data_IF_803515832953
#
_entry.id   IF_803515832953
#
_cell.length_a   1.000
_cell.length_b   1.000
_cell.length_c   1.000
_cell.angle_alpha   90.00
_cell.angle_beta   90.00
_cell.angle_gamma   90.00
#
_symmetry.space_group_name_H-M   'P 1'
#
loop_
_entity.id
_entity.type
_entity.pdbx_description
1 polymer ?
#
# COMPACT_ATOMS: atom_id res chain seq x y z
N UNK A 1 -47.62 -40.06 37.87
CA UNK A 1 -46.68 -40.21 36.96
C UNK A 1 -46.49 -39.36 36.14
N UNK A 2 -44.90 -38.84 36.33
CA UNK A 2 -44.40 -37.50 35.95
C UNK A 2 -43.59 -37.68 35.10
N UNK A 3 -44.08 -37.39 33.48
CA UNK A 3 -43.23 -37.62 32.66
C UNK A 3 -42.04 -36.47 32.19
N UNK A 4 -40.75 -36.92 32.51
CA UNK A 4 -39.79 -36.01 32.30
C UNK A 4 -39.42 -35.41 31.14
N UNK A 5 -39.35 -34.51 30.29
CA UNK A 5 -38.88 -34.28 29.11
C UNK A 5 -37.56 -34.25 29.10
N UNK A 6 -36.87 -34.85 28.41
CA UNK A 6 -35.10 -34.48 28.39
C UNK A 6 -34.98 -34.08 26.90
N UNK A 7 -34.59 -32.66 27.02
CA UNK A 7 -34.07 -31.73 25.92
C UNK A 7 -32.35 -31.88 25.85
N UNK A 8 -32.55 -32.84 24.53
CA UNK A 8 -31.13 -33.07 23.91
C UNK A 8 -30.73 -31.92 23.31
N UNK A 9 -29.93 -30.63 24.00
CA UNK A 9 -29.48 -29.54 23.50
C UNK A 9 -28.27 -30.32 22.41
N UNK A 10 -28.56 -30.11 21.52
CA UNK A 10 -27.56 -30.13 20.42
C UNK A 10 -26.65 -29.36 20.10
N UNK A 11 -25.08 -28.66 20.56
CA UNK A 11 -24.40 -27.48 20.36
C UNK A 11 -23.79 -28.10 19.30
N UNK A 12 -24.35 -27.56 18.03
CA UNK A 12 -23.34 -27.75 16.14
C UNK A 12 -22.73 -26.88 16.22
N UNK A 13 -21.28 -26.96 17.44
CA UNK A 13 -19.90 -25.88 17.26
C UNK A 13 -19.70 -26.00 15.18
N UNK A 14 -19.93 -24.74 14.86
CA UNK A 14 -19.51 -24.59 13.55
C UNK A 14 -17.68 -24.42 13.46
N UNK A 15 -17.02 -25.12 13.30
CA UNK A 15 -16.20 -24.98 12.96
C UNK A 15 -15.96 -24.47 11.61
N UNK A 16 -15.47 -22.41 11.53
CA UNK A 16 -15.42 -22.15 10.25
C UNK A 16 -14.55 -23.08 9.78
N UNK A 17 -13.87 -23.81 9.27
CA UNK A 17 -12.29 -24.08 8.54
C UNK A 17 -12.28 -22.89 7.82
N UNK A 18 -11.04 -22.19 8.47
CA UNK A 18 -10.79 -21.66 7.19
C UNK A 18 -10.10 -22.27 5.90
N UNK A 19 -10.45 -21.61 4.40
CA UNK A 19 -9.97 -22.22 3.28
C UNK A 19 -8.43 -21.80 3.33
N UNK A 20 -7.78 -23.15 3.20
CA UNK A 20 -6.34 -23.05 2.93
C UNK A 20 -5.79 -23.09 1.51
N UNK A 21 -5.32 -21.75 1.75
CA UNK A 21 -4.87 -21.22 0.15
C UNK A 21 -3.45 -21.29 0.24
N UNK A 22 -2.58 -22.50 -0.99
CA UNK A 22 -1.37 -22.79 -0.68
C UNK A 22 -0.82 -22.83 -2.38
N UNK A 23 0.16 -22.53 -2.46
CA UNK A 23 1.09 -22.71 -3.68
C UNK A 23 1.86 -23.59 -3.84
N UNK A 24 1.53 -24.40 -4.80
CA UNK A 24 2.36 -25.68 -5.45
C UNK A 24 3.19 -25.55 -6.77
N UNK A 25 4.57 -26.03 -6.17
CA UNK A 25 5.51 -26.41 -7.67
C UNK A 25 5.31 -27.33 -8.43
N UNK A 26 5.76 -26.86 -9.62
CA UNK A 26 5.93 -27.48 -10.58
C UNK A 26 6.35 -28.52 -10.42
N UNK A 27 6.52 -30.70 -9.95
CA UNK A 27 7.65 -31.30 -10.06
C UNK A 27 8.78 -30.97 -10.75
N UNK A 28 8.72 -30.58 -12.10
CA UNK A 28 9.87 -30.23 -13.58
C UNK A 28 9.96 -29.69 -13.99
N UNK A 29 9.93 -28.12 -13.36
CA UNK A 29 9.88 -26.90 -13.61
C UNK A 29 9.93 -25.90 -12.66
N UNK A 30 9.86 -24.36 -13.39
CA UNK A 30 9.93 -23.58 -12.41
C UNK A 30 8.01 -22.89 -12.39
N UNK A 31 7.16 -23.63 -12.62
CA UNK A 31 5.92 -23.12 -12.94
C UNK A 31 5.51 -23.46 -11.48
N UNK A 32 3.88 -22.63 -10.96
CA UNK A 32 3.42 -22.52 -10.14
C UNK A 32 1.98 -22.93 -10.04
N UNK A 33 1.08 -23.86 -9.03
CA UNK A 33 -0.18 -23.45 -9.35
C UNK A 33 -0.97 -23.46 -8.12
N UNK A 34 -1.69 -22.91 -7.77
CA UNK A 34 -2.49 -22.39 -6.87
C UNK A 34 -3.90 -23.61 -6.48
N UNK A 35 -3.79 -23.96 -5.06
CA UNK A 35 -4.38 -24.90 -4.52
C UNK A 35 -5.14 -24.28 -3.41
N UNK A 36 -6.41 -24.54 -3.37
CA UNK A 36 -7.40 -24.31 -2.51
C UNK A 36 -7.74 -25.73 -2.06
N UNK A 37 -8.20 -25.30 -0.44
CA UNK A 37 -8.65 -26.78 0.03
C UNK A 37 -8.21 -28.06 -0.15
N UNK A 38 -7.08 -28.64 -0.77
CA UNK A 38 -6.83 -29.43 -1.42
C UNK A 38 -6.79 -29.53 -2.98
N UNK A 39 -7.62 -28.81 -4.10
CA UNK A 39 -8.20 -29.00 -4.50
C UNK A 39 -7.28 -27.79 -5.61
N UNK A 40 -6.66 -28.13 -6.88
CA UNK A 40 -5.98 -27.41 -7.94
C UNK A 40 -7.30 -26.65 -8.59
N UNK A 41 -6.78 -25.28 -8.52
CA UNK A 41 -7.66 -24.32 -9.12
C UNK A 41 -7.15 -23.70 -10.13
N UNK A 42 -5.97 -23.47 -10.44
CA UNK A 42 -5.21 -22.90 -11.56
C UNK A 42 -3.98 -23.93 -12.37
N UNK A 43 -3.91 -23.90 -13.42
CA UNK A 43 -2.71 -24.88 -14.03
C UNK A 43 -1.58 -24.47 -13.46
N UNK A 44 -0.39 -25.64 -14.12
CA UNK A 44 1.16 -24.72 -13.34
C UNK A 44 1.54 -23.59 -14.56
N UNK A 45 1.02 -22.78 -14.37
CA UNK A 45 1.17 -21.19 -15.28
C UNK A 45 2.14 -20.24 -14.62
N UNK A 46 1.72 -20.01 -12.89
CA UNK A 46 2.72 -19.14 -12.59
C UNK A 46 4.26 -19.30 -12.60
N UNK A 47 4.92 -18.57 -13.09
CA UNK A 47 6.20 -18.07 -12.56
C UNK A 47 6.76 -17.58 -11.10
N UNK A 48 5.66 -16.92 -10.64
CA UNK A 48 5.93 -16.07 -8.87
C UNK A 48 4.38 -16.36 -8.34
N UNK A 49 4.07 -16.32 -7.16
CA UNK A 49 2.94 -16.28 -6.41
C UNK A 49 3.29 -15.86 -5.46
N UNK A 50 2.62 -14.49 -4.94
CA UNK A 50 2.83 -14.20 -3.24
C UNK A 50 1.93 -14.74 -2.58
N UNK A 51 2.50 -14.07 -1.25
CA UNK A 51 1.16 -14.64 -0.11
C UNK A 51 0.27 -13.94 -0.42
N UNK A 52 -1.30 -14.36 -0.17
CA UNK A 52 -2.40 -13.99 0.33
C UNK A 52 -2.43 -12.47 1.04
N UNK A 53 -2.70 -12.02 1.08
CA UNK A 53 -2.57 -10.54 1.89
C UNK A 53 -4.15 -9.52 1.03
N UNK A 54 -5.35 -9.25 2.26
CA UNK A 54 -6.29 -8.75 1.96
C UNK A 54 -7.04 -8.80 1.11
N UNK A 55 -7.52 -10.97 1.05
CA UNK A 55 -7.55 -11.28 0.34
C UNK A 55 -7.63 -11.24 -0.84
N UNK A 56 -6.59 -10.79 -1.82
CA UNK A 56 -5.53 -10.83 -3.02
C UNK A 56 -4.10 -11.06 -3.05
N UNK A 57 -3.73 -11.59 -3.85
CA UNK A 57 -2.56 -12.21 -4.43
C UNK A 57 -1.83 -11.52 -5.90
N UNK A 58 -0.82 -11.57 -5.68
CA UNK A 58 -0.14 -11.11 -7.07
C UNK A 58 0.72 -12.47 -8.06
N UNK A 59 0.45 -12.55 -9.09
CA UNK A 59 0.95 -13.37 -9.91
C UNK A 59 1.76 -13.12 -10.95
N UNK A 60 2.82 -13.79 -11.58
CA UNK A 60 3.26 -13.37 -12.57
C UNK A 60 2.85 -14.77 -13.86
N UNK A 61 3.43 -13.89 -14.36
CA UNK A 61 3.17 -15.04 -15.84
C UNK A 61 4.42 -14.57 -17.09
N UNK A 62 5.31 -14.94 -16.92
CA UNK A 62 7.00 -14.55 -17.68
C UNK A 62 7.27 -13.08 -16.82
N UNK A 63 7.39 -12.37 -17.08
CA UNK A 63 7.88 -10.74 -16.24
C UNK A 63 6.80 -9.60 -16.15
N UNK A 64 5.39 -10.39 -16.17
CA UNK A 64 4.58 -9.66 -15.91
C UNK A 64 3.55 -9.96 -14.98
N UNK A 65 2.86 -9.00 -13.89
CA UNK A 65 2.21 -9.66 -12.98
C UNK A 65 0.86 -9.10 -13.02
N UNK A 66 0.13 -9.56 -12.29
CA UNK A 66 -1.22 -9.67 -12.18
C UNK A 66 -1.61 -9.61 -11.07
N UNK A 67 -3.07 -8.95 -10.33
CA UNK A 67 -3.71 -9.46 -9.32
C UNK A 67 -4.52 -10.14 -9.45
N UNK A 68 -5.09 -11.43 -8.22
CA UNK A 68 -6.19 -11.98 -8.67
C UNK A 68 -6.85 -12.05 -7.10
N UNK A 69 -7.94 -12.92 -6.66
CA UNK A 69 -8.77 -13.18 -5.66
C UNK A 69 -8.54 -14.43 -4.83
N UNK A 70 -9.01 -14.67 -4.05
CA UNK A 70 -9.13 -15.83 -3.19
C UNK A 70 -9.17 -17.02 -4.10
N UNK A 71 -10.23 -16.58 -4.69
CA UNK A 71 -10.77 -18.25 -5.67
C UNK A 71 -9.97 -17.73 -6.86
N UNK A 72 -8.86 -17.06 -7.17
CA UNK A 72 -7.63 -17.59 -8.20
C UNK A 72 -8.22 -16.24 -9.39
N UNK A 73 -9.35 -15.83 -9.07
CA UNK A 73 -10.08 -14.72 -10.36
C UNK A 73 -9.37 -13.90 -10.58
N UNK A 74 -8.68 -13.89 -11.82
CA UNK A 74 -7.94 -12.61 -12.38
C UNK A 74 -8.98 -11.36 -12.46
N UNK A 75 -8.09 -10.26 -11.20
CA UNK A 75 -8.80 -9.02 -10.92
C UNK A 75 -7.79 -7.39 -11.73
N UNK A 76 -6.77 -7.91 -12.35
CA UNK A 76 -6.19 -7.06 -13.38
C UNK A 76 -5.77 -7.93 -14.32
N UNK A 77 -5.59 -7.17 -15.36
CA UNK A 77 -4.21 -8.06 -16.76
C UNK A 77 -3.14 -7.77 -16.07
N UNK A 78 -2.11 -9.12 -16.59
CA UNK A 78 -0.97 -9.23 -16.52
C UNK A 78 -0.11 -8.16 -17.47
N UNK A 79 -0.11 -7.04 -16.42
CA UNK A 79 0.71 -5.36 -16.82
C UNK A 79 1.64 -5.11 -16.57
N UNK A 80 1.82 -5.55 -15.12
CA UNK A 80 2.63 -4.53 -13.82
C UNK A 80 4.21 -5.22 -14.14
N UNK A 81 5.24 -4.66 -14.37
CA UNK A 81 6.51 -5.39 -14.39
C UNK A 81 6.95 -4.89 -12.44
N UNK A 82 6.43 -4.76 -11.73
CA UNK A 82 6.47 -4.40 -10.28
C UNK A 82 4.86 -4.55 -9.51
N UNK A 83 4.78 -5.37 -9.06
CA UNK A 83 3.45 -5.04 -7.12
C UNK A 83 3.98 -5.75 -6.26
N UNK A 84 3.24 -5.31 -5.60
CA UNK A 84 3.85 -5.61 -3.88
C UNK A 84 2.39 -6.14 -3.51
N UNK A 85 2.55 -6.44 -2.33
CA UNK A 85 1.14 -7.23 -1.31
C UNK A 85 0.39 -5.80 -1.12
N UNK A 86 -0.96 -6.19 -1.01
CA UNK A 86 -1.99 -5.23 -0.47
C UNK A 86 -1.41 -5.22 1.14
N UNK A 87 -1.38 -3.23 1.31
CA UNK A 87 -1.58 -3.13 2.52
C UNK A 87 -2.45 -1.92 3.04
N UNK A 88 -3.37 -2.09 4.05
CA UNK A 88 -4.23 -0.97 4.44
C UNK A 88 -4.83 -0.87 2.94
N UNK A 89 -5.27 -1.84 2.39
CA UNK A 89 -6.09 -1.52 1.07
C UNK A 89 -5.64 -0.53 -0.44
N UNK A 90 -4.41 -0.73 -0.20
CA UNK A 90 -3.44 -0.31 -1.16
C UNK A 90 -2.41 -1.18 -1.36
N UNK A 91 -2.34 -1.49 -2.96
CA UNK A 91 -1.02 -1.74 -3.26
C UNK A 91 0.00 -1.19 -4.67
N UNK A 92 1.28 -0.97 -4.20
CA UNK A 92 2.54 -0.13 -5.06
C UNK A 92 2.51 -0.87 -6.22
N UNK A 93 2.39 -0.63 -7.48
CA UNK A 93 2.69 -1.41 -8.31
C UNK A 93 3.46 -0.24 -9.62
N UNK A 94 3.76 -0.89 -10.38
CA UNK A 94 4.74 -0.21 -11.75
C UNK A 94 5.01 -1.09 -12.65
N UNK A 95 5.73 0.05 -13.75
CA UNK A 95 6.29 -0.60 -15.03
C UNK A 95 7.56 -0.68 -14.82
N UNK A 96 8.54 -0.81 -16.08
CA UNK A 96 9.88 -0.86 -15.44
C UNK A 96 10.41 0.66 -15.31
N UNK A 97 9.86 1.66 -15.22
CA UNK A 97 10.51 3.39 -14.96
C UNK A 97 9.56 3.62 -14.07
N UNK A 98 8.24 3.28 -14.02
CA UNK A 98 7.40 4.46 -12.96
C UNK A 98 6.50 3.49 -11.98
N UNK A 99 6.14 4.11 -11.06
CA UNK A 99 5.33 3.52 -9.93
C UNK A 99 4.07 4.52 -9.97
N UNK A 100 2.81 3.66 -9.43
CA UNK A 100 1.33 3.93 -9.01
C UNK A 100 1.43 3.29 -7.86
N UNK A 101 0.21 3.54 -7.24
CA UNK A 101 -1.04 3.07 -5.96
C UNK A 101 -2.24 2.17 -6.66
N UNK A 102 -2.28 1.09 -6.72
CA UNK A 102 -4.29 0.52 -7.03
C UNK A 102 -4.60 0.50 -5.21
N UNK A 103 -5.87 0.77 -5.62
CA UNK A 103 -6.93 0.80 -4.31
C UNK A 103 -7.25 -0.84 -4.22
N UNK A 104 -8.16 -0.79 -3.25
CA UNK A 104 -9.06 -2.45 -2.98
C UNK A 104 -9.93 -2.50 -4.14
N UNK A 105 -10.21 -1.57 -5.16
CA UNK A 105 -11.16 -2.07 -6.89
C UNK A 105 -10.32 -2.20 -7.76
N UNK A 106 -8.86 -1.77 -7.64
CA UNK A 106 -7.87 -2.35 -8.54
C UNK A 106 -7.72 -1.22 -9.53
N UNK A 107 -7.86 0.18 -8.83
CA UNK A 107 -7.86 1.52 -9.66
C UNK A 107 -6.98 1.95 -8.96
N UNK A 108 -5.75 2.66 -10.01
CA UNK A 108 -4.98 3.64 -9.65
C UNK A 108 -5.43 5.03 -9.03
N UNK A 109 -4.77 5.16 -8.16
CA UNK A 109 -5.01 6.23 -6.99
C UNK A 109 -4.27 7.54 -7.29
N UNK A 110 -3.10 6.95 -8.01
CA UNK A 110 -1.95 8.55 -8.73
C UNK A 110 -1.64 7.93 -9.95
N UNK A 111 -1.44 9.08 -11.08
CA UNK A 111 -1.07 7.82 -12.50
C UNK A 111 -0.18 7.30 -12.64
N UNK A 112 0.49 6.48 -13.30
CA UNK A 112 1.66 5.48 -13.30
C UNK A 112 2.53 6.37 -13.94
N UNK A 113 3.49 7.29 -13.18
CA UNK A 113 4.49 8.54 -13.39
C UNK A 113 5.69 8.70 -12.75
N UNK A 114 5.12 8.24 -11.25
CA UNK A 114 6.32 8.27 -10.35
C UNK A 114 7.16 7.58 -10.26
N UNK A 115 8.33 8.40 -9.79
CA UNK A 115 9.63 7.18 -9.82
C UNK A 115 9.51 6.51 -8.38
N UNK A 116 9.52 7.04 -7.21
CA UNK A 116 8.67 6.13 -6.06
C UNK A 116 7.33 7.21 -5.54
N UNK A 117 6.63 6.14 -5.35
CA UNK A 117 5.26 6.00 -4.47
C UNK A 117 4.83 5.47 -2.71
N UNK A 118 5.25 5.79 -1.47
CA UNK A 118 4.73 5.57 -0.52
C UNK A 118 2.95 5.01 0.17
N UNK A 119 3.51 4.26 0.64
CA UNK A 119 1.75 3.94 1.12
C UNK A 119 1.06 4.67 1.91
N UNK A 120 0.06 5.02 1.90
CA UNK A 120 -0.91 6.30 2.57
C UNK A 120 -0.54 6.15 3.73
N UNK A 121 -0.08 7.15 4.81
CA UNK A 121 -0.10 7.36 6.33
C UNK A 121 -1.09 8.84 6.31
N UNK A 122 -1.79 8.33 7.52
CA UNK A 122 -3.07 10.03 7.78
C UNK A 122 -3.74 10.14 6.23
N UNK A 123 -3.63 8.79 5.33
CA UNK A 123 -4.72 9.52 4.33
C UNK A 123 -4.03 9.98 3.43
N UNK A 124 -2.49 10.25 3.21
CA UNK A 124 -1.91 10.76 2.08
C UNK A 124 -0.47 10.13 1.57
N UNK A 125 -0.31 9.82 0.50
CA UNK A 125 0.31 9.76 -0.30
C UNK A 125 1.62 10.13 -1.07
N UNK A 126 2.33 10.01 -0.51
CA UNK A 126 3.89 10.99 -0.92
C UNK A 126 4.45 10.25 -2.16
N UNK A 127 4.61 11.03 -3.50
CA UNK A 127 5.10 10.76 -4.01
C UNK A 127 6.86 11.37 -4.44
N UNK A 128 7.64 10.37 -5.66
CA UNK A 128 8.23 11.23 -6.29
C UNK A 128 8.35 11.90 -7.58
N UNK A 129 8.23 12.59 -8.37
CA UNK A 129 8.36 12.71 -9.92
C UNK A 129 9.79 12.27 -10.71
N UNK A 130 10.21 12.31 -12.18
CA UNK A 130 10.60 12.26 -13.18
C UNK A 130 11.82 13.08 -12.36
N UNK A 131 12.02 14.22 -12.00
CA UNK A 131 12.98 15.37 -11.62
C UNK A 131 13.20 15.07 -10.45
N UNK A 132 12.62 14.17 -9.23
CA UNK A 132 13.56 13.81 -7.92
C UNK A 132 12.69 14.66 -7.06
N UNK A 133 11.60 15.78 -7.61
CA UNK A 133 11.39 16.68 -6.56
C UNK A 133 9.97 15.82 -5.94
N UNK A 134 9.40 15.95 -4.77
CA UNK A 134 8.47 15.55 -3.91
C UNK A 134 7.50 16.13 -3.68
N UNK A 135 5.60 15.42 -3.51
CA UNK A 135 4.72 16.06 -3.42
C UNK A 135 4.09 14.81 -2.71
N UNK A 136 2.50 15.22 -2.67
CA UNK A 136 1.62 14.58 -1.93
C UNK A 136 0.20 14.83 -2.41
N UNK A 137 -0.56 13.00 -2.51
CA UNK A 137 -2.16 13.12 -3.06
C UNK A 137 -2.50 12.90 -1.94
N UNK A 138 -3.80 12.80 -1.74
CA UNK A 138 -4.69 12.35 -0.79
C UNK A 138 -5.01 10.60 -1.63
N UNK A 139 -5.62 9.93 -0.44
CA UNK A 139 -6.40 8.71 -1.06
C UNK A 139 -7.58 8.53 -2.27
N UNK A 140 -8.09 9.56 -2.99
CA UNK A 140 -8.88 9.68 -3.88
C UNK A 140 -7.70 10.44 -4.88
N UNK A 141 -6.52 10.50 -4.88
CA UNK A 141 -5.99 11.31 -6.08
C UNK A 141 -6.07 12.49 -6.50
N UNK A 142 -6.44 13.07 -5.40
CA UNK A 142 -6.24 14.78 -5.11
C UNK A 142 -5.12 15.20 -4.99
N UNK A 143 -4.30 16.05 -5.74
CA UNK A 143 -2.82 16.73 -5.08
C UNK A 143 -3.42 17.92 -4.18
N UNK A 144 -2.63 17.26 -3.02
CA UNK A 144 -2.13 18.33 -1.76
C UNK A 144 -1.61 18.94 -1.49
N UNK A 145 -0.11 18.64 -1.81
CA UNK A 145 1.05 19.00 -2.09
C UNK A 145 1.96 19.12 -2.73
N UNK A 146 1.84 20.12 -4.19
CA UNK A 146 2.71 20.45 -5.01
C UNK A 146 4.15 19.59 -5.29
N UNK A 147 4.43 19.01 -6.13
CA UNK A 147 5.98 18.37 -6.36
C UNK A 147 6.77 19.16 -6.57
N UNK A 148 7.05 20.03 -5.72
CA UNK A 148 8.51 20.65 -5.26
C UNK A 148 9.02 21.02 -4.20
N UNK A 149 8.86 19.50 -3.45
CA UNK A 149 9.95 19.69 -2.20
C UNK A 149 11.32 18.85 -2.33
N UNK A 150 12.54 19.04 -1.44
CA UNK A 150 13.89 18.27 -2.22
C UNK A 150 13.64 17.51 -1.42
N UNK A 151 12.92 16.59 -0.59
CA UNK A 151 12.91 15.49 0.45
C UNK A 151 11.69 15.05 0.57
N UNK A 152 11.06 13.82 0.72
CA UNK A 152 10.31 13.16 1.07
C UNK A 152 9.59 13.91 2.22
N UNK A 153 8.11 14.72 2.22
CA UNK A 153 7.27 15.35 3.46
C UNK A 153 6.91 14.52 4.44
N UNK A 154 7.18 14.70 5.72
CA UNK A 154 7.30 14.19 6.45
C UNK A 154 6.11 14.21 7.48
N UNK A 155 5.09 13.11 7.62
CA UNK A 155 3.54 13.38 7.64
C UNK A 155 3.26 13.11 9.18
N UNK A 156 3.43 13.97 9.95
CA UNK A 156 3.10 13.69 11.60
C UNK A 156 1.99 13.79 12.30
N UNK A 157 0.83 14.51 11.34
CA UNK A 157 -0.48 14.33 11.54
C UNK A 157 -1.14 15.59 10.12
N UNK A 158 -2.07 15.86 9.97
CA UNK A 158 -3.00 16.23 8.93
C UNK A 158 -2.34 18.22 8.92
N UNK A 159 -1.97 18.34 10.25
CA UNK A 159 -2.13 19.64 10.61
C UNK A 159 -0.56 19.95 10.38
N UNK A 160 0.16 18.94 10.83
CA UNK A 160 1.80 19.27 10.71
C UNK A 160 2.42 18.15 9.58
N UNK A 161 3.00 18.35 8.79
CA UNK A 161 3.77 17.89 7.66
C UNK A 161 5.14 18.72 7.73
N UNK A 162 6.26 18.22 7.89
CA UNK A 162 7.68 18.94 7.75
C UNK A 162 7.80 19.16 6.10
N UNK A 163 8.38 19.74 5.78
CA UNK A 163 8.62 19.46 4.27
C UNK A 163 10.04 20.64 4.28
N UNK A 164 10.46 19.95 3.20
CA UNK A 164 12.36 20.63 2.63
C UNK A 164 12.01 21.48 1.48
N UNK A 165 12.41 23.11 1.29
CA UNK A 165 12.18 23.41 -0.15
C UNK A 165 13.24 24.38 -0.20
N UNK A 166 14.05 24.60 -1.04
CA UNK A 166 15.54 25.27 -1.21
C UNK A 166 16.38 25.24 -0.19
N UNK A 167 16.23 23.88 -0.05
CA UNK A 167 17.75 23.74 1.17
C UNK A 167 16.99 23.90 2.94
N UNK A 168 16.02 24.38 2.84
CA UNK A 168 15.66 24.55 4.28
C UNK A 168 14.06 23.94 4.95
N UNK A 169 13.62 23.78 5.82
CA UNK A 169 12.65 23.24 6.28
C UNK A 169 11.83 24.02 6.61
N UNK A 170 10.68 23.92 6.45
CA UNK A 170 9.21 24.68 7.19
C UNK A 170 8.00 23.62 7.54
N UNK A 171 6.85 24.22 8.03
CA UNK A 171 5.94 23.15 8.31
C UNK A 171 4.35 23.64 7.54
N UNK A 172 3.64 22.67 6.96
CA UNK A 172 2.29 23.00 6.01
C UNK A 172 1.62 21.82 6.98
N UNK A 173 0.15 22.30 6.79
CA UNK A 173 -0.81 21.20 6.63
C UNK A 173 -0.92 20.23 5.39
N UNK A 174 -2.08 19.67 5.51
CA UNK A 174 -2.77 18.89 3.97
C UNK A 174 -3.07 19.81 3.10
N UNK A 175 -4.09 21.10 3.29
CA UNK A 175 -3.71 21.94 2.42
C UNK A 175 -2.84 22.54 1.60
N UNK A 176 -1.54 22.51 2.29
CA UNK A 176 -0.56 23.16 1.75
C UNK A 176 -0.30 24.95 2.27
N UNK A 177 -1.20 25.25 3.46
CA UNK A 177 -1.10 26.02 4.00
C UNK A 177 0.23 26.00 5.07
N UNK A 178 1.18 27.04 4.75
CA UNK A 178 2.02 27.67 5.81
C UNK A 178 2.07 27.24 7.54
N UNK A 179 2.09 26.91 7.83
CA UNK A 179 2.30 26.93 9.41
C UNK A 179 3.53 27.55 9.85
N UNK A 180 4.62 27.04 9.42
CA UNK A 180 5.83 27.97 9.51
C UNK A 180 6.89 27.63 8.21
N UNK A 181 6.91 28.89 7.25
CA UNK A 181 8.11 28.78 6.32
C UNK A 181 9.26 28.15 6.58
N UNK A 182 9.38 27.73 4.91
CA UNK A 182 11.05 26.95 4.88
C UNK A 182 12.32 28.44 5.41
N UNK A 183 12.09 28.39 6.34
CA UNK A 183 13.58 28.75 7.06
C UNK A 183 14.10 28.13 7.55
N UNK A 184 13.95 26.84 8.24
CA UNK A 184 14.71 26.34 9.32
C UNK A 184 15.81 25.79 8.64
N UNK A 185 17.11 25.31 9.25
CA UNK A 185 18.00 24.74 9.05
C UNK A 185 17.58 23.13 8.96
N UNK A 186 16.92 22.88 10.00
CA UNK A 186 16.35 21.77 10.18
C UNK A 186 15.22 22.10 11.66
N UNK A 187 14.58 21.06 11.40
CA UNK A 187 13.19 20.77 12.19
C UNK A 187 12.80 19.20 12.58
N UNK A 188 13.17 18.60 13.57
CA UNK A 188 12.66 17.28 14.32
C UNK A 188 11.70 17.10 13.94
N UNK A 189 11.02 15.78 14.19
CA UNK A 189 9.66 15.70 14.65
C UNK A 189 8.81 15.75 16.00
N UNK A 190 9.78 16.11 16.71
CA UNK A 190 9.23 16.76 17.91
C UNK A 190 8.99 18.03 17.90
N UNK A 191 8.97 19.07 16.94
CA UNK A 191 8.55 20.13 17.04
C UNK A 191 9.69 21.36 17.08
N UNK A 192 11.15 20.68 17.27
CA UNK A 192 12.10 21.94 17.87
C UNK A 192 12.52 21.95 16.23
N UNK A 193 12.57 23.68 15.86
CA UNK A 193 13.01 23.92 14.59
C UNK A 193 14.79 25.04 15.01
N UNK A 194 15.92 24.89 14.14
CA UNK A 194 17.23 24.81 14.55
C UNK A 194 17.12 26.04 13.37
N UNK A 195 17.41 27.51 13.57
CA UNK A 195 17.58 28.47 12.73
C UNK A 195 18.55 29.48 13.33
N UNK A 196 20.03 29.57 12.72
CA UNK A 196 21.09 30.62 12.84
C UNK A 196 21.45 30.44 14.71
N UNK A 197 21.74 29.04 14.81
CA UNK A 197 22.19 29.04 16.11
C UNK A 197 21.02 29.11 17.20
N UNK A 198 19.97 28.80 17.34
CA UNK A 198 19.07 28.35 17.88
C UNK A 198 18.21 27.81 17.91
N UNK A 199 17.54 26.67 18.49
CA UNK A 199 16.57 26.19 18.93
C UNK A 199 14.79 27.07 18.97
N UNK A 200 14.01 26.81 18.53
CA UNK A 200 12.95 27.32 18.37
C UNK A 200 11.87 25.82 18.90
N UNK A 201 10.88 26.35 19.98
CA UNK A 201 9.44 25.31 20.11
C UNK A 201 8.46 25.69 18.82
N UNK A 202 8.28 25.23 17.89
CA UNK A 202 7.46 25.27 16.83
C UNK A 202 5.73 24.79 17.33
N UNK A 203 5.72 23.17 18.01
CA UNK A 203 4.65 22.64 18.05
C UNK A 203 4.65 21.66 19.33
#
# INVERSE_FOLDING_TARGET
MRIGILILFSVVATFAFAQRWEVKDHPNNRRKAIVIDSVTISDYVYTEVSELSENKAYVSQGDLYAYIDVAGSERTPYVFAEANNFSNGFAIVGDSFSKSILNEKMQFVVPLEFQEVRLPKHGLIVVQSSSGTWGVYDTKGVLKLPLVYDLPPNILNLETIIVRKNELYGVVNDCNESRYNCRYQYIDPNGLGYQSGRYLRLF
#
